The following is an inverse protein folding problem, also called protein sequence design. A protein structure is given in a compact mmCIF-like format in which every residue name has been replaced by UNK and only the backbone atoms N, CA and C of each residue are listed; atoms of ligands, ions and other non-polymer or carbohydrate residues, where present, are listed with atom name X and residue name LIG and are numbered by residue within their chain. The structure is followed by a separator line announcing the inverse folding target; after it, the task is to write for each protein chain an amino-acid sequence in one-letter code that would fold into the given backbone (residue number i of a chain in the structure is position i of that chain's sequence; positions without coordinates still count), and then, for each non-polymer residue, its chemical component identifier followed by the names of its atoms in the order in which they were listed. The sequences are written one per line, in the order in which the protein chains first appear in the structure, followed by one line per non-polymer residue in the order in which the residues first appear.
data_IF_469291947780
#
_entry.id   IF_469291947780
#
_cell.length_a   1.000
_cell.length_b   1.000
_cell.length_c   1.000
_cell.angle_alpha   90.00
_cell.angle_beta   90.00
_cell.angle_gamma   90.00
#
_symmetry.space_group_name_H-M   'P 1'
#
loop_
_entity.id
_entity.type
_entity.pdbx_description
1 polymer ?
#
# COMPACT_ATOMS: atom_id res chain seq x y z
N UNK A 1 -69.25 -40.07 -13.06
CA UNK A 1 -68.30 -41.03 -11.74
C UNK A 1 -67.21 -42.09 -12.56
N UNK A 2 -66.40 -42.05 -11.63
CA UNK A 2 -65.10 -42.93 -12.47
C UNK A 2 -64.95 -44.58 -12.19
N UNK A 3 -65.26 -45.14 -13.08
CA UNK A 3 -64.16 -46.61 -12.73
C UNK A 3 -62.80 -46.47 -14.13
N UNK A 4 -62.09 -47.17 -13.88
CA UNK A 4 -61.63 -48.30 -12.98
C UNK A 4 -59.81 -48.64 -13.10
N UNK A 5 -59.45 -49.59 -12.59
CA UNK A 5 -57.77 -49.19 -12.65
C UNK A 5 -57.42 -49.69 -14.00
N UNK A 6 -56.18 -49.56 -14.23
CA UNK A 6 -55.36 -50.17 -15.34
C UNK A 6 -53.87 -50.70 -14.90
N UNK A 7 -53.53 -51.50 -14.66
CA UNK A 7 -52.13 -51.76 -14.62
C UNK A 7 -51.22 -52.23 -15.74
N UNK A 8 -50.40 -51.62 -16.14
CA UNK A 8 -49.07 -52.40 -17.57
C UNK A 8 -48.28 -52.89 -16.75
N UNK A 9 -48.11 -54.10 -17.60
CA UNK A 9 -47.00 -55.53 -17.30
C UNK A 9 -45.85 -54.59 -17.18
N UNK A 10 -44.95 -55.46 -16.80
CA UNK A 10 -43.68 -55.18 -16.98
C UNK A 10 -42.56 -55.76 -18.36
N UNK A 11 -41.98 -54.90 -18.66
CA UNK A 11 -41.15 -55.87 -19.73
C UNK A 11 -39.48 -55.42 -19.25
N UNK A 12 -38.62 -56.51 -18.93
CA UNK A 12 -37.30 -56.18 -18.89
C UNK A 12 -37.04 -56.06 -20.58
N UNK A 13 -35.85 -55.25 -20.39
CA UNK A 13 -34.98 -55.08 -21.62
C UNK A 13 -33.44 -54.95 -21.24
N UNK A 14 -32.83 -56.36 -22.10
CA UNK A 14 -31.54 -56.24 -21.45
C UNK A 14 -30.43 -54.99 -22.22
N UNK A 15 -29.51 -54.20 -21.97
CA UNK A 15 -28.54 -53.30 -22.42
C UNK A 15 -27.48 -54.04 -23.06
N UNK A 16 -27.48 -54.00 -24.36
CA UNK A 16 -26.31 -54.19 -25.25
C UNK A 16 -25.28 -53.22 -24.85
N UNK A 17 -24.14 -53.74 -23.98
CA UNK A 17 -22.69 -52.26 -24.62
C UNK A 17 -22.25 -52.72 -25.73
N UNK A 18 -21.87 -51.46 -26.36
CA UNK A 18 -20.38 -51.03 -27.06
C UNK A 18 -19.38 -50.77 -26.66
N UNK A 19 -18.09 -50.88 -26.68
CA UNK A 19 -16.61 -50.83 -26.40
C UNK A 19 -16.53 -49.31 -26.86
N UNK A 20 -15.80 -48.72 -26.03
CA UNK A 20 -15.44 -47.75 -26.89
C UNK A 20 -14.11 -46.99 -26.29
N UNK A 21 -13.39 -47.07 -27.34
CA UNK A 21 -11.72 -46.87 -27.54
C UNK A 21 -11.05 -45.20 -26.72
N UNK A 22 -10.04 -45.69 -25.96
CA UNK A 22 -9.13 -44.69 -25.23
C UNK A 22 -8.84 -43.34 -25.80
N UNK A 23 -8.54 -42.29 -25.18
CA UNK A 23 -7.67 -41.06 -25.42
C UNK A 23 -7.13 -40.70 -24.52
N UNK A 24 -5.80 -40.23 -24.58
CA UNK A 24 -4.99 -40.01 -23.20
C UNK A 24 -5.52 -38.28 -22.69
N UNK A 25 -5.39 -38.22 -21.89
CA UNK A 25 -5.28 -36.62 -21.03
C UNK A 25 -3.99 -35.85 -21.71
N UNK A 26 -4.12 -34.62 -22.24
CA UNK A 26 -2.59 -33.87 -22.62
C UNK A 26 -2.31 -33.09 -21.48
N UNK A 27 -0.83 -33.15 -21.71
CA UNK A 27 -0.40 -32.45 -20.42
C UNK A 27 -0.65 -30.59 -19.92
N UNK A 28 -0.54 -30.12 -18.53
CA UNK A 28 -0.54 -29.10 -18.67
C UNK A 28 1.05 -28.71 -18.71
N UNK A 29 1.09 -27.27 -18.96
CA UNK A 29 2.12 -26.52 -18.72
C UNK A 29 1.91 -25.66 -17.40
N UNK A 30 3.23 -25.66 -16.92
CA UNK A 30 3.70 -25.01 -15.89
C UNK A 30 3.51 -23.66 -15.75
N UNK A 31 2.76 -22.68 -15.03
CA UNK A 31 3.23 -21.15 -14.74
C UNK A 31 4.19 -20.53 -13.88
N UNK A 32 4.81 -20.02 -14.51
CA UNK A 32 6.26 -19.67 -13.93
C UNK A 32 5.51 -17.90 -13.10
N UNK A 33 6.00 -18.18 -11.35
CA UNK A 33 5.42 -16.97 -10.91
C UNK A 33 6.33 -16.20 -10.62
N UNK A 34 6.30 -14.67 -11.09
CA UNK A 34 7.11 -13.67 -10.84
C UNK A 34 6.45 -12.39 -10.85
N UNK A 35 6.71 -12.06 -9.18
CA UNK A 35 5.68 -10.95 -8.97
C UNK A 35 6.54 -9.49 -9.95
N UNK A 36 5.24 -8.69 -9.89
CA UNK A 36 5.79 -7.39 -10.18
C UNK A 36 5.34 -6.04 -9.41
N UNK A 37 6.72 -5.01 -9.44
CA UNK A 37 7.03 -4.35 -8.26
C UNK A 37 6.03 -2.68 -8.25
N UNK A 38 5.69 -2.46 -6.88
CA UNK A 38 4.74 -1.83 -6.84
C UNK A 38 5.08 -0.25 -7.26
N UNK A 39 3.85 0.76 -8.04
CA UNK A 39 4.13 2.48 -8.28
C UNK A 39 3.74 2.63 -6.85
N UNK A 40 4.06 3.66 -6.27
CA UNK A 40 3.78 4.50 -5.32
C UNK A 40 3.87 5.81 -6.09
N UNK A 41 2.68 6.70 -6.22
CA UNK A 41 2.48 7.94 -6.94
C UNK A 41 2.45 9.27 -5.22
N UNK A 42 3.26 10.07 -4.95
CA UNK A 42 2.99 10.97 -3.57
C UNK A 42 3.26 11.94 -4.50
N UNK A 43 2.50 13.15 -4.43
CA UNK A 43 2.74 14.29 -4.59
C UNK A 43 1.78 15.28 -3.74
N UNK A 44 2.18 16.13 -2.84
CA UNK A 44 2.77 17.16 -2.97
C UNK A 44 3.75 17.81 -1.65
N UNK A 45 3.70 18.92 -1.39
CA UNK A 45 3.47 20.24 -1.40
C UNK A 45 4.74 21.24 -1.74
N UNK A 46 5.65 22.47 -2.21
CA UNK A 46 5.79 23.59 -1.59
C UNK A 46 5.51 24.17 -0.64
N UNK A 47 6.61 24.31 0.62
CA UNK A 47 5.99 25.93 1.08
C UNK A 47 7.49 26.10 1.13
N UNK A 48 7.56 27.64 0.83
CA UNK A 48 8.62 28.83 1.23
C UNK A 48 8.09 29.26 2.72
N UNK A 49 8.99 29.62 3.24
CA UNK A 49 9.75 30.66 3.99
C UNK A 49 10.91 31.35 4.39
N UNK A 50 11.39 32.27 4.30
CA UNK A 50 12.25 33.34 5.22
C UNK A 50 13.47 33.01 5.99
N UNK A 51 14.72 33.11 5.10
CA UNK A 51 15.87 33.74 5.68
C UNK A 51 15.86 34.81 6.28
N UNK A 52 16.05 34.05 8.19
CA UNK A 52 16.29 35.54 8.55
C UNK A 52 17.85 35.72 9.19
N UNK A 53 18.59 36.31 8.88
CA UNK A 53 20.21 36.19 9.81
C UNK A 53 20.28 37.14 10.82
N UNK A 54 20.92 37.02 12.21
CA UNK A 54 20.95 37.43 13.47
C UNK A 54 21.99 37.55 13.95
N UNK A 55 22.80 38.61 14.44
CA UNK A 55 24.38 38.65 14.84
C UNK A 55 24.42 38.42 16.55
N UNK A 56 25.02 37.92 17.03
CA UNK A 56 25.85 38.26 18.24
C UNK A 56 25.40 38.58 19.74
N UNK A 57 26.23 39.23 21.13
CA UNK A 57 27.11 38.75 21.21
C UNK A 57 26.88 38.45 22.89
N UNK A 58 28.07 37.71 23.48
CA UNK A 58 28.50 38.15 25.00
C UNK A 58 28.97 37.22 25.60
N UNK A 59 30.86 36.96 26.12
CA UNK A 59 31.28 37.08 26.77
C UNK A 59 30.82 36.44 28.78
N UNK A 60 31.65 35.38 28.86
CA UNK A 60 32.16 35.34 30.63
C UNK A 60 33.30 34.09 31.11
N UNK A 61 34.24 33.84 31.62
CA UNK A 61 35.26 34.64 32.22
C UNK A 61 36.32 34.07 33.25
N UNK A 62 37.31 33.93 33.30
CA UNK A 62 38.27 33.82 34.65
C UNK A 62 38.40 32.46 34.72
N UNK A 63 39.81 31.62 34.97
CA UNK A 63 40.69 32.74 35.89
C UNK A 63 42.60 32.04 35.59
N UNK A 64 43.12 32.14 36.72
CA UNK A 64 44.38 31.71 36.14
C UNK A 64 45.51 31.24 37.41
N UNK A 65 46.37 31.21 38.03
CA UNK A 65 47.96 30.95 37.33
C UNK A 65 49.21 30.49 38.19
N UNK A 66 50.61 30.05 37.49
CA UNK A 66 51.68 30.60 38.25
C UNK A 66 52.80 30.73 37.25
N UNK A 67 53.93 30.96 38.19
CA UNK A 67 54.86 31.52 37.83
C UNK A 67 56.61 31.25 38.64
N UNK A 68 57.40 31.11 37.71
CA UNK A 68 58.66 32.06 38.29
C UNK A 68 60.04 31.03 37.81
N UNK A 69 61.51 30.77 37.67
CA UNK A 69 62.05 32.66 37.53
C UNK A 69 63.47 32.06 37.89
N UNK A 70 64.01 33.45 37.18
CA UNK A 70 65.65 33.93 38.06
C UNK A 70 66.64 32.99 37.71
N UNK A 71 67.95 33.35 37.18
CA UNK A 71 68.86 34.86 37.26
C UNK A 71 70.20 34.42 37.04
N UNK A 72 70.75 35.59 36.15
CA UNK A 72 72.31 36.26 36.46
C UNK A 72 73.27 35.14 37.44
N UNK A 73 74.80 35.72 37.23
CA UNK A 73 75.92 36.88 36.80
C UNK A 73 77.10 36.35 36.78
N UNK A 74 77.52 37.24 35.98
CA UNK A 74 79.37 38.05 36.76
C UNK A 74 80.20 37.02 35.63
N UNK A 75 81.71 37.74 35.16
CA UNK A 75 82.31 38.56 35.79
C UNK A 75 83.68 39.11 35.54
N UNK A 76 84.22 40.43 35.01
CA UNK A 76 84.75 41.22 34.66
C UNK A 76 86.51 40.39 34.32
N UNK A 77 87.26 41.03 33.63
CA UNK A 77 88.48 40.36 33.24
C UNK A 77 89.36 40.10 32.06
N UNK A 78 90.45 40.45 31.45
CA UNK A 78 91.92 41.78 31.77
C UNK A 78 92.01 41.73 30.38
N UNK A 79 92.96 42.78 30.27
CA UNK A 79 93.76 42.78 29.60
C UNK A 79 94.72 41.65 29.40
N UNK A 80 95.02 41.60 27.91
CA UNK A 80 96.09 40.41 27.92
C UNK A 80 96.00 39.79 26.03
N UNK A 81 97.34 41.00 25.56
CA UNK A 81 97.67 40.55 24.46
C UNK A 81 98.47 39.37 23.91
N UNK A 82 97.92 37.84 23.56
CA UNK A 82 98.65 37.02 23.39
C UNK A 82 98.80 36.60 21.85
N UNK A 83 99.28 36.65 21.20
CA UNK A 83 99.54 35.73 19.51
C UNK A 83 99.23 34.29 19.81
N UNK A 84 98.19 33.91 19.29
CA UNK A 84 97.55 32.52 19.59
C UNK A 84 97.50 32.69 17.79
N UNK A 85 97.79 30.69 16.74
CA UNK A 85 97.48 30.64 15.91
C UNK A 85 95.98 30.73 15.85
N UNK A 86 95.80 31.15 14.80
CA UNK A 86 94.68 31.26 14.10
C UNK A 86 93.93 29.32 14.03
N UNK A 87 94.91 28.52 13.70
CA UNK A 87 94.72 27.58 13.42
C UNK A 87 94.20 26.67 14.29
N UNK A 88 94.34 27.20 15.61
CA UNK A 88 93.85 26.35 16.99
C UNK A 88 92.33 26.92 17.12
N UNK A 89 92.03 27.76 16.93
CA UNK A 89 90.55 28.37 17.50
C UNK A 89 89.88 28.18 16.34
N UNK A 90 89.94 28.17 14.90
CA UNK A 90 89.00 27.35 14.83
C UNK A 90 88.67 25.60 14.27
N UNK A 91 90.52 24.89 15.17
CA UNK A 91 89.83 23.53 15.39
C UNK A 91 89.40 23.42 16.64
N UNK A 92 89.23 24.18 17.33
CA UNK A 92 88.12 24.26 18.89
C UNK A 92 86.70 24.39 18.28
N UNK A 93 86.76 25.78 17.13
CA UNK A 93 85.52 26.23 16.92
C UNK A 93 84.78 24.92 16.03
N UNK A 94 85.28 24.16 15.30
CA UNK A 94 84.95 23.10 14.38
C UNK A 94 84.63 21.80 15.43
N UNK A 95 85.08 21.74 16.16
CA UNK A 95 85.00 20.75 17.21
C UNK A 95 83.29 20.64 18.19
N UNK A 96 83.60 22.32 18.83
CA UNK A 96 82.82 22.87 19.07
C UNK A 96 81.28 22.62 18.19
N UNK A 97 81.28 22.73 16.86
CA UNK A 97 80.21 23.11 16.12
C UNK A 97 79.82 21.52 15.81
N UNK A 98 80.94 20.58 15.79
CA UNK A 98 80.65 18.77 15.77
C UNK A 98 79.72 18.39 16.58
N UNK A 99 80.02 18.76 17.95
CA UNK A 99 80.06 17.84 19.25
C UNK A 99 78.19 18.66 19.59
N UNK A 100 77.81 19.69 18.79
CA UNK A 100 76.59 20.65 18.89
C UNK A 100 75.71 20.45 17.39
N UNK A 101 76.47 19.35 16.88
CA UNK A 101 75.63 19.21 15.68
C UNK A 101 75.34 17.61 15.90
N UNK A 102 76.07 16.55 16.72
CA UNK A 102 76.05 15.36 17.31
C UNK A 102 74.63 15.72 18.16
N UNK A 103 74.50 16.84 19.01
CA UNK A 103 73.38 17.31 20.36
C UNK A 103 72.39 17.43 19.45
N UNK A 104 72.31 18.02 18.34
CA UNK A 104 70.90 18.28 17.65
C UNK A 104 70.46 17.61 16.85
N UNK A 105 71.07 16.13 16.42
CA UNK A 105 71.35 15.38 15.17
C UNK A 105 70.28 14.08 16.52
N UNK A 106 70.60 14.06 17.63
CA UNK A 106 70.14 13.12 18.73
C UNK A 106 68.59 13.80 19.26
N UNK A 107 68.50 14.93 19.36
CA UNK A 107 67.20 15.68 19.64
C UNK A 107 66.22 15.93 18.84
N UNK A 108 66.84 15.94 17.26
CA UNK A 108 66.10 15.32 16.16
C UNK A 108 65.47 14.08 15.95
N UNK A 109 66.49 13.38 16.56
CA UNK A 109 65.92 11.85 16.25
C UNK A 109 64.46 11.40 17.20
N UNK A 110 65.26 11.90 18.55
CA UNK A 110 63.73 12.42 19.84
C UNK A 110 62.95 12.43 19.46
N UNK A 111 62.68 13.87 18.83
CA UNK A 111 61.58 14.63 18.93
C UNK A 111 61.10 13.58 17.21
N UNK A 112 61.63 13.11 16.75
CA UNK A 112 61.17 12.69 15.18
C UNK A 112 60.01 11.21 16.19
N UNK A 113 60.69 10.80 17.13
CA UNK A 113 60.40 9.68 17.77
C UNK A 113 59.07 10.31 18.64
N UNK A 114 59.20 11.71 19.09
CA UNK A 114 58.36 11.80 19.85
C UNK A 114 56.78 12.02 18.73
N UNK A 115 57.41 12.95 17.59
CA UNK A 115 56.19 12.84 16.98
C UNK A 115 55.55 11.19 16.52
N UNK A 116 55.96 10.77 16.05
CA UNK A 116 55.65 9.18 16.03
C UNK A 116 54.41 8.95 17.38
N UNK A 117 54.75 9.29 18.33
CA UNK A 117 53.72 8.60 19.18
C UNK A 117 52.82 9.64 19.68
N UNK A 118 53.02 10.91 18.72
CA UNK A 118 52.34 12.12 18.98
C UNK A 118 51.09 11.55 17.88
N UNK A 119 51.55 10.94 16.57
CA UNK A 119 50.73 10.77 15.34
C UNK A 119 50.14 9.29 15.98
N UNK A 120 50.49 8.13 16.00
CA UNK A 120 49.81 7.22 16.83
C UNK A 120 48.79 7.36 17.96
N UNK A 121 49.04 8.66 18.34
CA UNK A 121 47.68 9.02 20.08
C UNK A 121 46.75 9.88 19.06
N UNK A 122 46.59 10.37 17.72
CA UNK A 122 46.22 11.15 16.78
C UNK A 122 44.86 9.94 16.36
N UNK A 123 45.87 8.86 15.69
CA UNK A 123 44.75 7.95 14.97
C UNK A 123 44.20 7.37 16.14
N UNK A 124 44.21 6.65 16.99
CA UNK A 124 43.50 6.68 18.86
C UNK A 124 42.52 7.15 18.74
N UNK A 125 43.07 8.70 19.24
CA UNK A 125 41.92 9.81 19.44
C UNK A 125 41.33 10.14 18.26
N UNK A 126 41.19 10.10 17.24
CA UNK A 126 40.38 9.44 16.07
C UNK A 126 39.21 8.64 15.61
N UNK A 127 39.90 7.40 16.05
CA UNK A 127 39.09 6.07 16.30
C UNK A 127 38.20 6.02 17.36
N UNK A 128 39.05 6.54 19.07
CA UNK A 128 37.65 6.60 19.48
C UNK A 128 36.65 7.58 19.35
N UNK A 129 37.34 9.07 19.08
CA UNK A 129 36.07 9.65 18.15
C UNK A 129 34.98 8.86 17.14
N UNK A 130 35.21 8.36 16.39
CA UNK A 130 34.44 7.52 15.84
C UNK A 130 33.44 6.85 16.23
N UNK A 131 34.21 5.45 17.39
CA UNK A 131 33.14 4.79 18.21
C UNK A 131 32.19 5.68 18.89
N UNK A 132 32.91 6.93 19.50
CA UNK A 132 31.38 7.53 20.66
C UNK A 132 30.81 7.85 19.68
N UNK A 133 30.86 8.83 18.32
CA UNK A 133 29.96 8.94 17.17
C UNK A 133 28.87 8.11 16.82
N UNK A 134 29.31 6.91 16.87
CA UNK A 134 28.49 5.79 16.88
C UNK A 134 27.82 5.06 17.39
N UNK A 135 28.16 5.55 18.88
CA UNK A 135 27.80 5.03 20.48
C UNK A 135 26.74 6.15 20.35
N UNK A 136 26.87 7.33 20.15
CA UNK A 136 25.62 8.18 20.13
C UNK A 136 24.30 8.00 19.34
N UNK A 137 24.47 7.63 17.91
CA UNK A 137 24.01 7.28 17.18
C UNK A 137 22.95 6.52 17.18
N UNK A 138 23.39 5.44 17.94
CA UNK A 138 22.63 4.38 18.42
C UNK A 138 21.76 4.53 19.63
N UNK A 139 22.23 5.46 20.65
CA UNK A 139 21.52 5.67 21.66
C UNK A 139 20.08 6.96 21.47
N UNK A 140 20.68 7.27 19.93
CA UNK A 140 19.54 8.53 20.08
C UNK A 140 18.46 7.38 19.61
N UNK A 141 18.97 6.11 18.23
CA UNK A 141 18.02 5.17 17.83
C UNK A 141 17.30 4.70 18.53
N UNK A 142 17.64 4.10 19.56
CA UNK A 142 17.17 3.52 20.83
C UNK A 142 16.18 4.15 21.71
N UNK A 143 16.74 5.43 21.63
CA UNK A 143 15.50 6.57 22.32
C UNK A 143 14.27 6.63 21.56
N UNK A 144 14.67 6.61 20.13
CA UNK A 144 13.34 6.84 19.20
C UNK A 144 12.46 5.56 19.32
N UNK A 145 13.37 4.77 19.67
CA UNK A 145 12.39 3.56 19.50
C UNK A 145 11.79 3.22 20.70
N UNK A 146 12.38 3.61 21.57
CA UNK A 146 11.74 3.61 23.30
C UNK A 146 10.27 4.87 22.87
N UNK A 147 10.35 5.82 22.64
CA UNK A 147 9.21 6.50 22.39
C UNK A 147 8.13 6.08 21.57
N UNK A 148 8.46 5.70 20.24
CA UNK A 148 7.53 4.93 19.73
C UNK A 148 6.86 3.77 20.15
N UNK A 149 7.08 2.98 21.10
CA UNK A 149 7.13 2.25 21.67
C UNK A 149 5.63 2.22 23.07
N UNK A 150 6.62 3.85 23.64
CA UNK A 150 5.67 4.27 24.72
C UNK A 150 4.64 4.54 24.09
N UNK A 151 4.38 4.92 22.98
CA UNK A 151 3.52 5.61 22.37
C UNK A 151 2.21 4.50 22.14
N UNK A 152 2.66 3.65 21.40
CA UNK A 152 1.99 2.52 20.81
C UNK A 152 1.77 1.86 22.41
N UNK A 153 2.18 1.53 23.20
CA UNK A 153 1.76 0.92 24.49
C UNK A 153 0.61 1.72 25.04
N UNK A 154 0.81 3.01 25.28
CA UNK A 154 -0.71 3.94 25.30
C UNK A 154 -1.64 3.41 24.32
N UNK A 155 -1.26 3.62 23.48
CA UNK A 155 -2.40 3.05 22.51
C UNK A 155 -3.24 2.03 22.68
N UNK A 156 -2.21 0.69 22.85
CA UNK A 156 -2.89 -0.60 23.41
C UNK A 156 -3.64 -0.69 24.61
N UNK A 157 -3.15 0.67 25.53
CA UNK A 157 -3.64 0.35 26.96
C UNK A 157 -5.27 1.28 26.93
N UNK A 158 -4.89 2.24 26.19
CA UNK A 158 -6.07 3.11 25.81
C UNK A 158 -7.36 2.24 24.88
N UNK A 159 -7.14 1.29 23.98
CA UNK A 159 -8.09 0.44 23.56
C UNK A 159 -8.72 -0.62 24.54
N UNK A 160 -7.46 -1.07 25.09
CA UNK A 160 -7.72 -2.17 26.28
C UNK A 160 -8.89 -2.05 27.62
N UNK A 161 -8.60 -0.90 27.94
CA UNK A 161 -9.58 0.10 28.63
C UNK A 161 -10.53 0.36 28.06
N UNK A 162 -10.98 1.06 26.81
CA UNK A 162 -12.17 1.19 25.99
C UNK A 162 -12.68 -0.09 25.84
N UNK A 163 -12.30 -1.34 25.51
CA UNK A 163 -13.34 -2.54 25.20
C UNK A 163 -13.12 -3.08 26.86
N UNK A 164 -12.25 -3.36 27.48
CA UNK A 164 -13.14 -3.35 28.88
C UNK A 164 -13.78 -2.36 29.23
N UNK A 165 -14.44 -1.52 29.56
CA UNK A 165 -15.54 -0.48 29.63
C UNK A 165 -16.78 -0.86 28.76
N UNK A 166 -16.70 -1.32 27.79
CA UNK A 166 -17.61 -1.94 26.73
C UNK A 166 -17.92 -3.08 27.08
N UNK A 167 -17.43 -3.90 27.23
CA UNK A 167 -17.57 -5.28 28.13
C UNK A 167 -18.33 -5.27 29.39
N UNK A 168 -17.59 -4.37 30.25
CA UNK A 168 -18.14 -4.46 31.90
C UNK A 168 -19.96 -3.64 31.80
N UNK A 169 -20.26 -2.75 30.55
CA UNK A 169 -21.19 -2.27 30.41
C UNK A 169 -22.60 -2.89 29.98
N UNK A 170 -21.73 -3.62 28.87
CA UNK A 170 -22.86 -5.34 28.62
C UNK A 170 -22.80 -6.30 29.41
N UNK A 171 -22.16 -6.88 30.60
CA UNK A 171 -22.19 -7.45 31.19
C UNK A 171 -23.43 -7.14 32.49
N UNK A 172 -23.05 -5.68 32.90
CA UNK A 172 -24.32 -5.17 33.28
C UNK A 172 -25.66 -5.52 32.67
N UNK A 173 -25.64 -5.09 31.78
CA UNK A 173 -26.66 -5.15 30.88
C UNK A 173 -27.05 -6.60 30.51
N UNK A 174 -26.22 -7.53 30.47
CA UNK A 174 -26.62 -8.89 30.54
C UNK A 174 -27.22 -8.89 31.85
N UNK A 175 -26.74 -8.93 32.84
CA UNK A 175 -27.09 -8.64 34.44
C UNK A 175 -28.25 -8.43 34.35
N UNK A 176 -28.70 -7.28 34.20
CA UNK A 176 -30.24 -6.37 33.93
C UNK A 176 -31.09 -6.95 33.25
N UNK A 177 -30.47 -7.43 32.34
CA UNK A 177 -31.44 -8.13 31.20
C UNK A 177 -32.15 -9.78 31.41
N UNK A 178 -30.77 -10.28 32.24
CA UNK A 178 -30.65 -11.69 32.75
C UNK A 178 -32.17 -11.45 34.14
N UNK A 179 -31.36 -10.39 34.97
CA UNK A 179 -32.30 -10.54 36.34
C UNK A 179 -33.93 -9.85 35.85
N UNK A 180 -34.02 -9.61 34.31
CA UNK A 180 -35.24 -9.54 33.71
C UNK A 180 -35.82 -10.33 32.72
N UNK A 181 -34.86 -11.49 32.48
CA UNK A 181 -35.45 -12.37 31.42
C UNK A 181 -36.45 -13.16 31.70
N UNK A 182 -37.12 -13.24 32.34
CA UNK A 182 -38.38 -14.13 33.14
C UNK A 182 -39.72 -13.45 32.70
N UNK A 183 -39.36 -11.64 32.52
CA UNK A 183 -40.37 -10.99 31.90
C UNK A 183 -39.96 -10.50 30.67
N UNK A 184 -38.77 -10.30 29.57
CA UNK A 184 -38.75 -9.66 28.59
C UNK A 184 -39.16 -11.05 27.04
N UNK A 185 -39.71 -10.32 26.78
CA UNK A 185 -39.80 -10.72 25.32
C UNK A 185 -38.14 -10.93 24.26
N UNK A 186 -38.10 -11.81 23.61
CA UNK A 186 -37.12 -12.27 23.25
C UNK A 186 -37.30 -11.98 21.67
N UNK A 187 -35.97 -11.58 20.80
CA UNK A 187 -35.89 -10.83 19.73
C UNK A 187 -35.87 -11.94 18.64
N UNK A 188 -36.69 -12.86 18.17
CA UNK A 188 -36.25 -13.98 17.04
C UNK A 188 -35.38 -12.84 16.07
N UNK A 189 -34.70 -13.25 15.39
CA UNK A 189 -34.09 -13.07 14.20
C UNK A 189 -33.41 -14.35 13.46
N UNK A 190 -34.08 -15.20 13.71
CA UNK A 190 -33.45 -16.69 12.84
C UNK A 190 -35.29 -17.28 12.41
N UNK A 191 -36.07 -16.78 12.84
CA UNK A 191 -37.03 -17.53 11.65
C UNK A 191 -37.89 -16.91 10.91
N UNK A 192 -37.95 -16.81 9.94
CA UNK A 192 -38.44 -15.43 8.55
C UNK A 192 -39.72 -16.39 7.60
N UNK A 193 -40.63 -15.26 7.55
CA UNK A 193 -41.55 -16.00 6.67
C UNK A 193 -41.12 -16.28 5.60
N UNK A 194 -42.02 -17.32 4.62
CA UNK A 194 -41.50 -17.81 3.40
C UNK A 194 -41.15 -16.85 2.48
N UNK A 195 -41.65 -15.62 2.48
CA UNK A 195 -41.99 -14.26 1.39
C UNK A 195 -40.56 -13.16 1.47
N UNK A 196 -39.67 -13.44 2.50
CA UNK A 196 -38.59 -12.62 3.13
C UNK A 196 -37.75 -13.50 2.72
N UNK A 197 -37.68 -15.20 2.15
CA UNK A 197 -36.49 -16.03 1.93
C UNK A 197 -36.58 -15.93 0.83
N UNK A 198 -37.92 -15.42 -0.26
CA UNK A 198 -37.58 -15.10 -1.39
C UNK A 198 -36.91 -14.09 -2.09
N UNK A 199 -37.12 -13.10 -1.23
CA UNK A 199 -36.89 -11.78 -1.37
C UNK A 199 -35.20 -11.91 -1.23
N UNK A 200 -34.71 -12.79 -0.40
CA UNK A 200 -33.45 -13.08 -0.10
C UNK A 200 -32.57 -13.35 -1.06
N UNK A 201 -33.17 -15.09 -1.40
CA UNK A 201 -32.39 -15.49 -3.02
C UNK A 201 -32.47 -14.91 -4.23
N UNK A 202 -33.62 -14.24 -4.68
CA UNK A 202 -33.65 -12.72 -5.57
C UNK A 202 -32.83 -11.98 -5.53
N UNK A 203 -32.57 -11.46 -4.02
CA UNK A 203 -31.39 -10.51 -3.84
C UNK A 203 -29.85 -11.19 -4.28
N UNK A 204 -29.81 -12.19 -3.44
CA UNK A 204 -28.84 -12.95 -3.17
C UNK A 204 -27.99 -13.21 -4.84
N UNK A 205 -29.23 -14.20 -5.69
CA UNK A 205 -28.97 -14.13 -7.04
C UNK A 205 -28.61 -13.04 -8.00
N UNK A 206 -29.14 -11.74 -7.67
CA UNK A 206 -28.85 -10.73 -8.65
C UNK A 206 -27.76 -9.97 -8.21
N UNK A 207 -27.10 -10.56 -7.16
CA UNK A 207 -26.04 -9.82 -6.24
C UNK A 207 -24.72 -10.85 -6.90
N UNK A 208 -25.06 -11.66 -7.01
CA UNK A 208 -24.02 -12.79 -7.71
C UNK A 208 -23.85 -12.34 -9.45
N UNK A 209 -24.89 -12.07 -9.68
CA UNK A 209 -24.90 -11.32 -11.22
C UNK A 209 -24.09 -10.23 -11.52
N UNK A 210 -24.62 -9.06 -10.23
CA UNK A 210 -23.45 -8.25 -10.31
C UNK A 210 -22.20 -8.35 -10.31
N UNK A 211 -21.48 -8.82 -9.47
CA UNK A 211 -19.99 -9.77 -9.20
C UNK A 211 -19.31 -10.13 -11.33
N UNK A 212 -20.23 -10.42 -11.91
CA UNK A 212 -19.71 -10.81 -13.10
C UNK A 212 -20.02 -9.43 -13.97
N UNK A 213 -20.22 -8.60 -13.59
CA UNK A 213 -20.33 -7.27 -14.76
C UNK A 213 -19.08 -6.22 -14.53
N UNK A 214 -18.82 -5.63 -15.07
CA UNK A 214 -17.52 -4.92 -14.86
C UNK A 214 -18.13 -3.40 -14.54
N UNK A 215 -17.27 -3.15 -13.38
CA UNK A 215 -17.30 -1.51 -12.51
C UNK A 215 -17.40 -0.45 -13.17
N UNK A 216 -17.74 1.03 -12.92
CA UNK A 216 -17.41 1.74 -13.53
C UNK A 216 -16.00 1.86 -13.98
N UNK A 217 -14.94 1.92 -13.39
CA UNK A 217 -13.85 2.24 -13.39
C UNK A 217 -13.34 1.20 -14.93
N UNK A 218 -13.50 -0.22 -14.51
CA UNK A 218 -13.22 -1.27 -15.68
C UNK A 218 -13.83 -0.62 -17.21
N UNK A 219 -15.04 -0.46 -17.11
CA UNK A 219 -15.80 -0.04 -17.72
C UNK A 219 -15.26 1.80 -18.93
N UNK A 220 -14.32 2.48 -17.66
CA UNK A 220 -13.80 3.60 -18.29
C UNK A 220 -12.55 2.85 -18.93
N UNK A 221 -11.92 2.29 -18.37
CA UNK A 221 -10.64 2.06 -18.48
C UNK A 221 -10.48 1.07 -19.92
N UNK A 222 -11.54 0.11 -20.05
CA UNK A 222 -11.67 -0.07 -21.58
C UNK A 222 -11.88 1.19 -22.17
N UNK A 223 -13.11 1.85 -22.11
CA UNK A 223 -13.25 2.64 -23.36
C UNK A 223 -12.37 3.54 -23.87
N UNK A 224 -11.18 4.17 -22.64
CA UNK A 224 -10.28 4.58 -22.83
C UNK A 224 -8.92 4.06 -23.43
N UNK A 225 -8.80 2.54 -23.56
CA UNK A 225 -8.29 1.58 -24.17
C UNK A 225 -8.24 1.96 -25.92
N UNK A 226 -9.98 1.53 -26.11
CA UNK A 226 -10.72 1.69 -27.29
C UNK A 226 -10.10 2.93 -28.16
N UNK A 227 -10.20 3.98 -27.45
CA UNK A 227 -10.37 5.52 -27.90
C UNK A 227 -9.26 5.88 -28.02
N UNK A 228 -7.78 5.53 -27.59
CA UNK A 228 -6.42 5.56 -27.33
C UNK A 228 -6.18 4.55 -28.62
N UNK A 229 -6.40 4.05 -29.17
CA UNK A 229 -6.08 3.59 -30.12
C UNK A 229 -6.85 3.70 -31.46
N UNK A 230 -8.31 4.23 -31.45
CA UNK A 230 -8.83 4.67 -32.47
C UNK A 230 -7.82 6.23 -33.17
N UNK A 231 -7.46 7.17 -31.98
CA UNK A 231 -6.86 8.26 -32.14
C UNK A 231 -5.32 7.69 -32.77
N UNK A 232 -4.94 7.18 -32.27
CA UNK A 232 -3.77 6.44 -33.14
C UNK A 232 -3.76 5.98 -34.09
N UNK A 233 -4.88 5.55 -34.88
CA UNK A 233 -4.97 4.95 -36.01
C UNK A 233 -5.73 6.47 -36.87
N UNK A 234 -6.34 7.48 -36.63
CA UNK A 234 -6.85 8.94 -36.90
C UNK A 234 -5.66 9.45 -37.09
N UNK A 235 -4.54 9.46 -36.38
CA UNK A 235 -3.41 10.07 -36.43
C UNK A 235 -2.57 9.37 -37.75
N UNK A 236 -2.50 8.16 -37.85
CA UNK A 236 -1.90 7.55 -38.90
C UNK A 236 -2.42 7.60 -40.17
N UNK A 237 -4.13 8.23 -40.32
CA UNK A 237 -4.80 8.77 -41.37
C UNK A 237 -4.24 9.68 -41.98
N UNK A 238 -4.30 10.37 -41.15
CA UNK A 238 -4.41 12.11 -41.28
C UNK A 238 -2.12 12.09 -42.03
N UNK A 239 -1.96 11.53 -41.29
CA UNK A 239 -0.26 11.78 -41.69
C UNK A 239 -0.13 11.10 -43.23
N UNK A 240 -0.80 9.55 -43.74
CA UNK A 240 -0.88 9.11 -44.58
C UNK A 240 -1.67 10.09 -45.30
N UNK A 241 -2.54 10.89 -45.45
CA UNK A 241 -3.27 12.12 -45.95
C UNK A 241 -2.15 12.82 -46.87
N UNK A 242 -1.49 13.57 -45.65
CA UNK A 242 -0.04 14.34 -45.96
C UNK A 242 0.83 14.04 -46.88
N UNK A 243 1.34 12.84 -46.74
CA UNK A 243 1.83 11.95 -47.70
C UNK A 243 1.77 11.97 -48.85
N UNK A 244 0.26 11.41 -49.18
CA UNK A 244 -0.34 11.87 -50.28
C UNK A 244 -0.13 12.73 -51.23
N UNK A 245 -0.54 14.05 -50.43
CA UNK A 245 -0.43 15.57 -50.83
C UNK A 245 1.01 15.93 -51.14
N UNK A 246 1.52 15.80 -50.27
CA UNK A 246 3.16 15.97 -50.72
C UNK A 246 3.79 15.37 -51.40
N UNK A 247 3.63 13.98 -52.31
CA UNK A 247 4.09 13.19 -53.33
C UNK A 247 3.48 13.63 -54.90
N UNK A 248 1.86 14.17 -54.54
CA UNK A 248 1.59 14.84 -55.78
C UNK A 248 1.73 16.14 -55.97
N UNK A 249 2.19 16.79 -55.20
CA UNK A 249 3.11 17.85 -55.46
C UNK A 249 4.45 17.75 -55.77
N UNK A 250 5.06 16.77 -55.33
CA UNK A 250 6.32 16.16 -55.84
C UNK A 250 6.33 15.78 -57.61
N UNK A 251 5.47 14.99 -57.64
CA UNK A 251 5.23 14.67 -59.04
C UNK A 251 4.91 15.57 -60.22
N UNK A 252 3.93 16.92 -59.62
CA UNK A 252 3.72 18.09 -60.15
C UNK A 252 4.62 19.41 -60.41
N UNK A 253 5.40 19.46 -59.46
CA UNK A 253 6.37 20.37 -59.33
C UNK A 253 7.84 20.29 -60.02
N UNK A 254 8.29 20.91 -60.69
CA UNK A 254 9.64 20.87 -61.41
C UNK A 254 10.76 21.10 -59.85
N UNK A 255 11.67 20.24 -60.02
CA UNK A 255 12.67 19.96 -59.42
C UNK A 255 13.60 21.59 -59.70
N UNK A 256 14.00 22.00 -57.78
CA UNK A 256 14.90 22.38 -57.64
C UNK A 256 13.96 24.28 -57.82
N UNK A 257 12.60 24.15 -57.70
CA UNK A 257 11.62 24.81 -56.93
C UNK A 257 11.50 24.74 -55.73
N UNK A 258 11.48 26.29 -54.97
CA UNK A 258 10.70 26.13 -53.60
C UNK A 258 9.62 25.34 -53.08
N UNK A 259 8.81 25.13 -53.52
CA UNK A 259 7.33 24.13 -53.69
C UNK A 259 8.02 22.66 -53.75
N UNK A 260 8.75 22.24 -54.71
CA UNK A 260 9.29 20.84 -54.80
C UNK A 260 10.37 20.84 -53.73
N UNK A 261 11.30 21.93 -52.82
CA UNK A 261 11.78 21.39 -51.72
C UNK A 261 10.83 21.72 -50.44
N UNK A 262 9.86 22.50 -50.54
CA UNK A 262 9.14 22.12 -49.15
C UNK A 262 8.12 20.90 -49.09
N UNK A 263 7.64 20.27 -50.43
CA UNK A 263 6.83 18.63 -50.44
C UNK A 263 7.85 18.11 -50.32
N UNK A 264 8.98 18.36 -50.59
CA UNK A 264 10.17 16.85 -49.99
C UNK A 264 10.44 17.15 -48.47
N UNK A 265 10.47 18.37 -48.09
CA UNK A 265 10.57 18.10 -46.64
C UNK A 265 9.55 17.69 -45.95
N UNK A 266 8.01 18.31 -46.63
CA UNK A 266 6.26 17.66 -45.59
C UNK A 266 6.41 16.18 -46.17
N UNK A 267 7.01 16.02 -47.37
CA UNK A 267 6.51 13.89 -47.41
C UNK A 267 7.68 13.15 -46.79
N UNK A 268 8.74 13.36 -46.26
CA UNK A 268 9.67 13.27 -45.52
C UNK A 268 9.29 13.08 -44.20
N UNK A 269 8.52 14.04 -43.64
CA UNK A 269 7.92 14.38 -42.04
C UNK A 269 6.68 13.49 -42.11
N UNK A 270 6.37 13.70 -42.67
CA UNK A 270 4.76 12.88 -42.30
C UNK A 270 4.63 11.30 -42.74
N UNK A 271 5.78 11.15 -43.69
CA UNK A 271 6.22 9.78 -43.84
C UNK A 271 6.86 8.83 -42.17
N UNK A 272 7.84 9.61 -41.67
CA UNK A 272 8.18 9.61 -40.60
C UNK A 272 6.94 9.51 -39.51
N UNK A 273 6.14 10.23 -39.75
CA UNK A 273 4.89 10.18 -38.31
C UNK A 273 4.03 9.19 -38.87
N UNK A 274 3.09 9.11 -40.03
CA UNK A 274 2.88 7.59 -40.11
C UNK A 274 3.33 6.45 -39.79
N UNK A 275 4.88 6.54 -40.20
CA UNK A 275 5.10 5.08 -39.23
C UNK A 275 5.33 4.78 -38.29
N UNK A 276 5.46 6.09 -37.11
CA UNK A 276 5.09 6.22 -36.01
C UNK A 276 4.04 6.34 -35.25
N UNK A 277 2.43 6.35 -36.08
CA UNK A 277 1.66 6.64 -35.63
C UNK A 277 1.20 4.96 -35.77
N UNK A 278 1.55 4.04 -37.07
CA UNK A 278 1.42 2.76 -37.58
C UNK A 278 2.00 2.05 -36.48
N UNK A 279 2.53 2.04 -35.78
CA UNK A 279 3.53 1.04 -34.59
C UNK A 279 2.67 1.28 -33.67
N UNK A 280 2.17 2.58 -33.19
CA UNK A 280 1.47 3.01 -31.87
C UNK A 280 0.24 2.29 -32.14
N UNK A 281 -0.81 2.88 -33.56
CA UNK A 281 -1.71 1.86 -33.52
C UNK A 281 -1.38 0.54 -33.37
N UNK A 282 -0.67 -0.52 -33.81
CA UNK A 282 -0.35 -2.17 -34.26
C UNK A 282 -0.34 -2.54 -32.33
N UNK A 283 0.43 -1.74 -31.36
CA UNK A 283 0.54 -1.59 -30.25
C UNK A 283 -0.35 -1.60 -29.54
N UNK A 284 -1.42 -0.48 -30.32
CA UNK A 284 -2.62 -0.66 -29.07
C UNK A 284 -3.91 -1.42 -29.79
N UNK A 285 -3.51 -1.87 -30.61
CA UNK A 285 -4.72 -3.00 -31.30
C UNK A 285 -5.52 -4.19 -30.14
N UNK A 286 -4.17 -4.83 -30.00
CA UNK A 286 -4.77 -5.93 -28.88
C UNK A 286 -5.22 -5.70 -27.68
N UNK A 287 -5.15 -4.64 -26.97
CA UNK A 287 -5.41 -3.71 -25.69
C UNK A 287 -6.84 -3.57 -26.28
N UNK A 288 -6.83 -2.55 -27.27
CA UNK A 288 -8.47 -2.13 -27.63
C UNK A 288 -9.37 -3.36 -28.25
N UNK A 289 -8.82 -4.51 -28.65
CA UNK A 289 -9.50 -5.50 -29.01
C UNK A 289 -10.35 -6.45 -27.60
N UNK A 290 -9.49 -6.51 -26.78
CA UNK A 290 -9.51 -7.63 -25.69
C UNK A 290 -10.78 -6.10 -24.64
N UNK A 291 -10.87 -5.37 -24.73
CA UNK A 291 -11.70 -3.98 -24.09
C UNK A 291 -12.80 -4.24 -25.22
N UNK A 292 -12.85 -4.24 -26.18
CA UNK A 292 -14.18 -4.23 -27.14
C UNK A 292 -14.83 -5.70 -26.75
N UNK A 293 -13.71 -6.73 -26.63
CA UNK A 293 -14.55 -8.29 -25.98
C UNK A 293 -15.14 -8.25 -24.66
N UNK A 294 -14.08 -7.58 -23.41
CA UNK A 294 -15.27 -7.14 -22.40
C UNK A 294 -16.12 -6.45 -21.98
N UNK A 295 -16.16 -4.97 -23.04
CA UNK A 295 -17.84 -4.11 -22.98
C UNK A 295 -18.41 -4.90 -23.60
N UNK A 296 -18.36 -6.14 -24.88
CA UNK A 296 -19.24 -6.62 -25.53
C UNK A 296 -20.04 -7.94 -24.47
N UNK A 297 -19.20 -8.41 -23.70
CA UNK A 297 -19.53 -9.63 -22.84
C UNK A 297 -20.71 -8.88 -21.79
N UNK A 298 -19.85 -7.67 -21.24
CA UNK A 298 -20.66 -6.79 -20.24
C UNK A 298 -22.14 -6.25 -20.31
N UNK A 299 -22.07 -6.06 -21.90
CA UNK A 299 -23.66 -5.59 -22.27
C UNK A 299 -24.46 -6.56 -22.75
N UNK A 300 -23.52 -7.93 -22.80
CA UNK A 300 -24.53 -9.28 -23.39
C UNK A 300 -25.17 -9.61 -21.86
N UNK A 301 -24.47 -9.73 -21.11
CA UNK A 301 -24.66 -9.93 -19.40
C UNK A 301 -25.83 -9.18 -18.82
N UNK A 302 -25.46 -7.41 -19.32
CA UNK A 302 -26.51 -6.97 -18.46
C UNK A 302 -27.76 -6.80 -19.22
N UNK A 303 -27.71 -7.28 -20.63
CA UNK A 303 -29.02 -7.72 -21.41
C UNK A 303 -29.93 -8.83 -20.92
N UNK A 304 -29.01 -10.00 -21.09
CA UNK A 304 -29.53 -10.91 -20.27
C UNK A 304 -29.60 -11.32 -18.95
N UNK A 305 -29.44 -10.68 -18.71
CA UNK A 305 -29.78 -10.80 -16.63
C UNK A 305 -30.44 -9.58 -16.60
N UNK A 306 -31.21 -8.61 -17.04
CA UNK A 306 -31.76 -7.75 -17.00
C UNK A 306 -32.77 -7.28 -15.77
N UNK A 307 -33.84 -8.04 -16.31
CA UNK A 307 -34.88 -8.43 -15.30
C UNK A 307 -34.69 -8.96 -13.87
N UNK A 308 -33.81 -9.79 -13.48
CA UNK A 308 -33.16 -10.30 -12.57
C UNK A 308 -32.61 -8.91 -11.86
N UNK A 309 -31.98 -8.80 -12.11
CA UNK A 309 -30.85 -7.39 -12.02
C UNK A 309 -31.91 -6.19 -11.26
N UNK A 310 -33.11 -5.87 -12.07
CA UNK A 310 -33.65 -4.78 -11.49
C UNK A 310 -34.86 -5.31 -10.58
N UNK A 311 -35.46 -6.60 -10.52
CA UNK A 311 -36.07 -6.91 -9.61
C UNK A 311 -35.31 -7.64 -8.55
N UNK A 312 -34.11 -7.95 -7.93
CA UNK A 312 -32.86 -8.08 -7.45
C UNK A 312 -32.83 -7.26 -6.18
N UNK A 313 -32.65 -5.86 -7.13
CA UNK A 313 -32.72 -4.26 -6.83
C UNK A 313 -33.45 -4.20 -5.83
N UNK A 314 -34.91 -4.08 -6.29
CA UNK A 314 -36.45 -3.68 -5.55
C UNK A 314 -36.35 -5.12 -4.35
N UNK A 315 -36.26 -6.19 -4.70
CA UNK A 315 -36.19 -7.20 -3.55
C UNK A 315 -34.96 -7.12 -2.64
N UNK A 316 -33.71 -6.65 -2.67
CA UNK A 316 -33.10 -6.08 -1.46
C UNK A 316 -33.47 -4.87 -0.62
N UNK A 317 -34.05 -3.99 -1.68
CA UNK A 317 -34.26 -2.83 -0.66
C UNK A 317 -35.35 -3.45 0.18
N UNK A 318 -36.55 -3.80 -0.53
CA UNK A 318 -37.77 -4.23 0.59
C UNK A 318 -37.34 -5.33 1.78
N UNK A 319 -36.22 -6.11 1.33
CA UNK A 319 -36.05 -7.18 2.59
C UNK A 319 -35.11 -5.84 3.13
N UNK A 320 -34.59 -5.46 3.23
CA UNK A 320 -33.81 -4.42 3.92
C UNK A 320 -34.64 -3.43 4.45
N UNK A 321 -35.56 -2.73 3.97
CA UNK A 321 -36.82 -2.04 4.76
C UNK A 321 -37.43 -3.26 6.34
N UNK A 322 -37.69 -4.35 5.40
CA UNK A 322 -38.35 -4.63 6.21
C UNK A 322 -37.36 -5.89 7.71
N UNK A 323 -36.56 -5.84 7.90
CA UNK A 323 -35.40 -5.99 8.62
C UNK A 323 -34.57 -4.92 9.41
N UNK A 324 -34.70 -3.69 8.66
CA UNK A 324 -34.50 -2.37 9.51
C UNK A 324 -35.66 -2.46 10.75
N UNK A 325 -36.73 -2.37 10.12
CA UNK A 325 -38.06 -2.80 10.81
C UNK A 325 -37.76 -3.30 12.41
N UNK A 326 -37.82 -4.24 11.69
CA UNK A 326 -37.75 -5.79 12.59
C UNK A 326 -36.38 -5.49 14.06
N UNK A 327 -35.59 -4.99 13.52
CA UNK A 327 -34.39 -4.45 14.44
C UNK A 327 -34.95 -3.30 15.08
N UNK A 328 -35.50 -2.20 14.95
CA UNK A 328 -36.03 -1.61 15.15
C UNK A 328 -36.99 -1.91 16.44
N UNK A 329 -38.02 -2.63 15.94
CA UNK A 329 -38.96 -3.16 16.78
C UNK A 329 -38.43 -4.07 18.01
N UNK A 330 -37.36 -4.75 17.74
CA UNK A 330 -37.01 -5.52 19.06
C UNK A 330 -35.85 -4.33 19.95
N UNK A 331 -35.39 -3.09 19.75
CA UNK A 331 -34.47 -2.37 20.39
C UNK A 331 -35.71 -1.77 20.84
N UNK A 332 -36.64 -1.19 20.59
CA UNK A 332 -37.84 -0.17 21.04
C UNK A 332 -38.47 -1.01 22.28
N UNK A 333 -38.92 -2.64 21.91
CA UNK A 333 -39.29 -3.31 22.86
C UNK A 333 -38.63 -3.69 23.93
N UNK A 334 -37.38 -3.38 23.75
CA UNK A 334 -35.94 -3.72 24.63
C UNK A 334 -36.15 -5.03 24.66
N UNK A 335 -36.15 -5.53 23.79
CA UNK A 335 -36.53 -7.67 23.49
C UNK A 335 -34.92 -8.22 23.60
N UNK A 336 -34.64 -9.23 24.42
CA UNK A 336 -33.66 -10.29 24.19
C UNK A 336 -32.94 -10.32 22.82
N UNK A 337 -31.59 -9.64 22.30
CA UNK A 337 -31.16 -10.25 20.94
C UNK A 337 -30.63 -11.11 21.27
N UNK A 338 -30.30 -12.02 19.88
CA UNK A 338 -29.89 -13.67 19.95
C UNK A 338 -28.00 -13.12 20.02
N UNK A 339 -27.64 -14.11 21.03
CA UNK A 339 -26.09 -14.19 21.76
C UNK A 339 -25.08 -13.96 20.25
N UNK A 340 -25.37 -14.74 19.23
CA UNK A 340 -24.36 -14.58 17.64
C UNK A 340 -24.50 -13.29 17.31
N UNK A 341 -25.71 -12.50 17.49
CA UNK A 341 -25.92 -11.22 16.95
C UNK A 341 -25.05 -10.02 18.11
N UNK A 342 -25.11 -10.24 19.23
CA UNK A 342 -24.80 -9.33 20.46
C UNK A 342 -23.21 -9.72 20.46
N UNK A 343 -22.70 -10.71 20.21
CA UNK A 343 -21.33 -11.00 19.93
C UNK A 343 -20.58 -10.21 18.91
N UNK A 344 -20.94 -9.84 17.44
CA UNK A 344 -21.11 -9.64 16.75
C UNK A 344 -21.26 -7.81 16.48
N UNK A 345 -21.64 -7.51 17.13
CA UNK A 345 -22.11 -5.80 16.75
C UNK A 345 -22.62 -5.23 18.28
N UNK A 346 -22.67 -5.98 19.44
CA UNK A 346 -22.51 -5.42 20.77
C UNK A 346 -24.67 -5.22 20.84
N UNK A 347 -24.60 -4.96 22.33
CA UNK A 347 -26.05 -5.71 22.45
C UNK A 347 -26.79 -3.89 22.08
N UNK A 348 -26.65 -2.83 21.99
CA UNK A 348 -27.21 -1.34 21.63
C UNK A 348 -26.46 -0.70 21.02
N UNK A 349 -26.88 -0.11 19.50
CA UNK A 349 -26.84 0.50 18.48
C UNK A 349 -25.67 2.11 19.23
N UNK A 350 -24.26 1.97 18.40
CA UNK A 350 -23.70 3.15 19.59
C UNK A 350 -23.90 4.50 19.13
N UNK A 351 -23.96 5.37 20.28
CA UNK A 351 -25.00 7.12 19.38
C UNK A 351 -24.13 7.49 18.28
N UNK A 352 -22.62 7.46 18.47
CA UNK A 352 -21.82 8.12 16.87
C UNK A 352 -22.05 7.66 15.81
N UNK A 353 -22.33 6.55 15.31
CA UNK A 353 -22.37 5.84 14.53
C UNK A 353 -23.57 4.55 14.13
N UNK A 354 -24.95 4.92 14.42
CA UNK A 354 -26.09 4.21 14.27
C UNK A 354 -26.32 4.03 13.52
N UNK A 355 -26.39 4.85 12.16
CA UNK A 355 -26.77 4.20 10.75
C UNK A 355 -25.85 2.76 10.15
N UNK A 356 -24.66 3.57 10.44
CA UNK A 356 -23.57 2.21 10.05
C UNK A 356 -24.12 0.92 10.80
N UNK A 357 -24.11 1.17 11.86
CA UNK A 357 -24.44 -0.02 13.16
C UNK A 357 -26.14 -0.76 12.28
N UNK A 358 -26.99 -0.30 12.35
CA UNK A 358 -28.04 -0.34 11.56
C UNK A 358 -27.82 -1.18 10.41
N UNK A 359 -26.81 -0.57 9.48
CA UNK A 359 -26.66 -1.36 7.96
C UNK A 359 -25.93 -2.38 7.92
N UNK A 360 -24.75 -2.49 8.81
CA UNK A 360 -24.34 -3.85 9.53
C UNK A 360 -24.90 -4.74 9.83
N UNK A 361 -26.16 -4.79 10.91
CA UNK A 361 -26.75 -5.61 11.13
C UNK A 361 -28.22 -5.45 10.32
N UNK A 362 -28.38 -5.04 9.62
CA UNK A 362 -29.75 -5.26 8.37
C UNK A 362 -29.06 -6.25 7.52
N UNK A 363 -27.52 -6.08 6.83
CA UNK A 363 -27.01 -6.65 5.38
C UNK A 363 -26.30 -8.24 6.40
N UNK A 364 -26.40 -8.23 7.87
CA UNK A 364 -26.01 -9.91 8.45
C UNK A 364 -27.35 -10.48 8.24
N UNK A 365 -28.34 -9.78 8.75
CA UNK A 365 -29.76 -10.54 8.58
C UNK A 365 -29.96 -11.01 7.28
N UNK A 366 -29.55 -9.98 6.33
CA UNK A 366 -30.19 -10.51 4.80
C UNK A 366 -29.09 -11.43 4.66
N UNK A 367 -27.84 -11.50 5.08
CA UNK A 367 -27.47 -12.62 4.42
C UNK A 367 -27.52 -13.95 5.27
N UNK A 368 -27.90 -13.61 6.80
CA UNK A 368 -28.34 -15.11 7.33
C UNK A 368 -30.01 -15.92 6.73
N UNK A 369 -30.78 -14.89 6.12
CA UNK A 369 -31.86 -15.23 5.77
C UNK A 369 -31.40 -15.48 4.07
N UNK A 370 -30.66 -15.38 3.19
CA UNK A 370 -30.44 -15.81 1.82
C UNK A 370 -29.48 -16.80 2.01
N UNK A 371 -29.05 -17.48 2.76
CA UNK A 371 -28.39 -18.36 2.78
C UNK A 371 -28.70 -19.68 4.03
N UNK A 372 -29.75 -19.35 4.68
CA UNK A 372 -30.47 -20.03 5.51
C UNK A 372 -30.14 -20.66 6.84
N UNK A 373 -29.15 -19.06 7.68
CA UNK A 373 -27.73 -19.47 8.60
C UNK A 373 -28.79 -19.46 9.52
N UNK A 374 -29.06 -20.85 10.69
CA UNK A 374 -29.49 -20.84 11.59
C UNK A 374 -28.79 -21.17 12.96
N UNK A 375 -27.44 -21.07 12.38
CA UNK A 375 -26.31 -21.10 13.84
C UNK A 375 -26.25 -20.14 14.76
N UNK A 376 -26.86 -20.45 16.24
CA UNK A 376 -26.51 -19.56 17.36
C UNK A 376 -25.13 -19.28 18.02
N UNK A 377 -24.50 -19.49 17.38
CA UNK A 377 -23.01 -19.32 17.90
C UNK A 377 -22.43 -18.04 16.95
N UNK A 378 -22.24 -18.91 15.44
CA UNK A 378 -21.48 -18.01 14.25
C UNK A 378 -22.36 -17.25 13.64
N UNK A 379 -22.60 -15.94 13.94
CA UNK A 379 -23.14 -14.94 13.06
C UNK A 379 -23.52 -15.21 11.56
N UNK A 380 -22.27 -15.78 11.01
CA UNK A 380 -22.04 -15.88 9.38
C UNK A 380 -21.86 -17.44 9.24
N UNK A 381 -22.75 -18.22 10.03
CA UNK A 381 -22.29 -19.62 9.82
C UNK A 381 -21.29 -20.62 9.29
N UNK A 382 -21.10 -21.48 9.23
CA UNK A 382 -19.93 -22.19 8.94
C UNK A 382 -19.28 -22.00 8.00
N UNK A 383 -18.59 -22.07 7.13
CA UNK A 383 -17.41 -21.82 5.84
C UNK A 383 -18.50 -21.93 5.01
N UNK A 384 -18.40 -21.95 3.90
CA UNK A 384 -18.93 -22.44 2.83
C UNK A 384 -18.79 -23.49 2.01
N UNK A 385 -19.44 -24.99 2.09
CA UNK A 385 -19.10 -26.18 1.38
C UNK A 385 -18.54 -25.64 -0.35
N UNK A 386 -19.61 -24.80 -0.63
CA UNK A 386 -20.14 -24.11 -2.24
C UNK A 386 -19.11 -23.76 -3.07
N UNK A 387 -19.13 -23.88 -3.95
CA UNK A 387 -18.12 -22.89 -4.66
C UNK A 387 -19.31 -22.05 -5.36
N UNK A 388 -19.50 -20.35 -4.83
CA UNK A 388 -20.45 -19.32 -4.88
C UNK A 388 -19.77 -18.51 -4.20
N UNK A 389 -18.41 -17.97 -5.73
CA UNK A 389 -17.94 -16.44 -5.18
C UNK A 389 -18.93 -15.48 -4.78
N UNK A 390 -19.96 -15.47 -5.00
CA UNK A 390 -20.57 -14.41 -4.55
C UNK A 390 -21.39 -14.21 -3.21
N UNK A 391 -21.15 -15.53 -2.47
CA UNK A 391 -21.77 -15.89 -1.14
C UNK A 391 -20.31 -15.58 -0.78
N UNK A 392 -19.47 -15.72 -1.26
CA UNK A 392 -17.75 -15.85 -0.10
C UNK A 392 -17.32 -14.52 -0.36
N UNK A 393 -17.83 -13.45 -1.49
CA UNK A 393 -17.17 -12.07 -1.45
C UNK A 393 -18.24 -11.81 -0.43
N UNK A 394 -19.24 -12.03 -0.17
CA UNK A 394 -20.32 -11.29 0.84
C UNK A 394 -20.17 -11.65 1.91
N UNK A 395 -19.49 -12.57 2.62
CA UNK A 395 -18.89 -13.22 3.75
C UNK A 395 -17.93 -12.09 4.22
N UNK A 396 -17.02 -12.18 3.02
CA UNK A 396 -15.83 -11.31 2.79
C UNK A 396 -16.25 -9.73 3.45
N UNK A 397 -16.99 -8.88 2.88
CA UNK A 397 -17.55 -7.84 3.33
C UNK A 397 -18.12 -7.97 4.40
N UNK A 398 -18.82 -8.69 4.85
CA UNK A 398 -19.45 -8.57 5.96
C UNK A 398 -18.71 -8.85 7.39
N UNK A 399 -17.54 -9.59 7.11
CA UNK A 399 -16.32 -9.88 8.19
C UNK A 399 -15.64 -8.69 8.42
N UNK A 400 -15.22 -8.11 7.05
CA UNK A 400 -14.52 -6.68 6.76
C UNK A 400 -15.64 -6.00 8.19
N UNK A 401 -16.88 -5.81 7.88
CA UNK A 401 -17.54 -4.57 8.36
C UNK A 401 -17.56 -4.87 9.90
N UNK A 402 -18.43 -6.14 10.25
CA UNK A 402 -18.32 -6.35 11.49
C UNK A 402 -16.79 -6.13 12.58
N UNK A 403 -15.66 -6.51 11.85
CA UNK A 403 -14.60 -5.80 12.71
C UNK A 403 -14.61 -4.79 13.40
N UNK A 404 -15.77 -3.77 12.95
CA UNK A 404 -15.05 -2.33 13.05
C UNK A 404 -15.92 -2.13 14.51
N UNK A 405 -16.97 -3.28 15.12
CA UNK A 405 -18.15 -2.58 16.64
C UNK A 405 -17.19 -3.22 17.78
#
# INVERSE_FOLDING_TARGET
MAGGAGTPLHRHTVPLLPEGHGQEPPLLPALDHRPAPGVLAGRAHYLERDLTVVRDPRHHRVARPRRHGQRRTGRRGQEGTVQVSLSDDYSYKIRSLDSRIEDLENDLESLKTSFGYIDDLEHELRSIRSAVSDADDKADEVRSNLEDLDTEARGHIADTGRALKKLTARIQLMEANLAAADKMPRADFDSFPASWRALGVLAGKARAARTMLLTHVERDSNSSSIRSHQEAVEQRNEQYAAVLTAAETLASTAFGTPQHEQASQAFTTARHQADQYARTASHRAPYARRARAALARDRETRVRDAELLTEGIEAQKQLYQKLRNRIAEAIRARSLLPMWFVTVLGPVAPTRKTEDWLEAATSLLAYRITYNITDQVLALGGEPDDDDPGRDQWRQELTEALRHW
#
